data_IF_707120057914
#
_entry.id   IF_707120057914
#
_cell.length_a   1.000
_cell.length_b   1.000
_cell.length_c   1.000
_cell.angle_alpha   90.00
_cell.angle_beta   90.00
_cell.angle_gamma   90.00
#
_symmetry.space_group_name_H-M   'P 1'
#
loop_
_entity.id
_entity.type
_entity.pdbx_description
1 polymer ?
#
# COMPACT_ATOMS: atom_id res chain seq x y z
N UNK A 1 8.14 23.54 6.80
CA UNK A 1 6.83 23.53 6.29
C UNK A 1 7.12 25.10 6.67
N UNK A 2 6.27 26.32 5.79
CA UNK A 2 6.16 27.55 5.89
C UNK A 2 4.45 27.93 6.20
N UNK A 3 4.21 29.45 5.95
CA UNK A 3 2.95 29.56 6.51
C UNK A 3 1.95 29.58 5.05
N UNK A 4 2.98 29.65 3.97
CA UNK A 4 2.03 29.10 2.92
C UNK A 4 1.82 28.00 2.73
N UNK A 5 2.88 27.27 2.56
CA UNK A 5 2.48 25.62 3.38
C UNK A 5 1.10 25.23 3.78
N UNK A 6 0.67 25.92 5.18
CA UNK A 6 -0.04 25.92 5.96
C UNK A 6 -1.48 25.96 5.46
N UNK A 7 -0.90 27.13 4.35
CA UNK A 7 -2.68 27.67 3.87
C UNK A 7 -2.74 26.84 2.84
N UNK A 8 -1.92 25.97 2.02
CA UNK A 8 -2.77 25.23 0.79
C UNK A 8 -3.24 24.12 1.68
N UNK A 9 -2.48 23.23 2.94
CA UNK A 9 -2.87 21.91 3.90
C UNK A 9 -4.31 22.48 3.89
N UNK A 10 -4.63 23.82 4.63
CA UNK A 10 -5.96 23.88 5.37
C UNK A 10 -6.82 24.21 3.87
N UNK A 11 -6.79 24.87 3.05
CA UNK A 11 -7.89 24.88 1.92
C UNK A 11 -8.12 23.41 1.79
N UNK A 12 -7.42 22.30 1.52
CA UNK A 12 -7.54 21.12 0.95
C UNK A 12 -8.11 20.00 2.52
N UNK A 13 -7.77 20.63 3.39
CA UNK A 13 -7.96 20.19 5.03
C UNK A 13 -10.00 20.29 4.90
N UNK A 14 -10.14 21.81 4.44
CA UNK A 14 -11.36 22.10 4.66
C UNK A 14 -12.44 22.04 3.89
N UNK A 15 -11.59 21.27 2.32
CA UNK A 15 -12.44 20.97 1.12
C UNK A 15 -12.59 19.76 1.31
N UNK A 16 -11.99 19.09 2.52
CA UNK A 16 -11.80 17.08 2.13
C UNK A 16 -11.21 16.80 1.06
N UNK A 17 -10.62 17.54 0.44
CA UNK A 17 -9.49 17.11 -0.33
C UNK A 17 -8.29 15.94 0.20
N UNK A 18 -8.72 15.05 0.80
CA UNK A 18 -7.39 14.09 0.85
C UNK A 18 -6.30 14.05 -0.02
N UNK A 19 -6.62 13.58 -1.36
CA UNK A 19 -5.48 13.65 -2.70
C UNK A 19 -4.77 14.29 -2.61
N UNK A 20 -5.59 15.55 -2.95
CA UNK A 20 -4.81 17.14 -3.37
C UNK A 20 -3.36 16.97 -1.66
N UNK A 21 -4.29 17.40 -0.96
CA UNK A 21 -3.72 16.96 0.81
C UNK A 21 -2.38 16.14 1.05
N UNK A 22 -2.57 15.46 0.43
CA UNK A 22 -1.05 14.05 0.81
C UNK A 22 -0.13 14.12 -0.57
N UNK A 23 -0.70 14.57 -1.85
CA UNK A 23 -0.36 14.66 -2.78
C UNK A 23 1.07 16.06 -2.56
N UNK A 24 0.07 17.57 -2.10
CA UNK A 24 1.05 17.95 -1.83
C UNK A 24 2.27 18.14 -1.00
N UNK A 25 1.68 17.28 0.28
CA UNK A 25 3.38 17.10 1.35
C UNK A 25 3.73 16.17 0.78
N UNK A 26 3.58 14.89 -0.31
CA UNK A 26 4.55 14.32 -1.12
C UNK A 26 5.42 15.07 -2.01
N UNK A 27 4.96 15.96 -2.24
CA UNK A 27 5.84 17.16 -3.27
C UNK A 27 7.12 17.60 -2.11
N UNK A 28 6.88 18.10 -0.93
CA UNK A 28 8.12 18.86 -0.35
C UNK A 28 9.19 18.27 0.01
N UNK A 29 10.23 19.10 -0.24
CA UNK A 29 11.44 18.01 -0.14
C UNK A 29 11.50 18.33 1.42
N UNK A 30 12.34 17.13 2.10
CA UNK A 30 12.49 17.01 3.38
C UNK A 30 11.00 15.96 3.77
N UNK A 31 10.42 15.78 3.29
CA UNK A 31 9.16 14.68 3.68
C UNK A 31 9.41 13.39 3.65
N UNK A 32 9.38 12.52 4.82
CA UNK A 32 9.77 11.27 5.55
C UNK A 32 9.31 10.45 4.78
N UNK A 33 7.94 10.37 3.86
CA UNK A 33 7.41 9.31 3.40
C UNK A 33 6.06 9.16 3.68
N UNK A 34 5.78 9.38 5.01
CA UNK A 34 4.48 9.03 5.61
C UNK A 34 3.60 9.62 4.06
N UNK A 35 3.21 10.71 3.67
CA UNK A 35 2.30 11.56 3.05
C UNK A 35 2.38 10.54 1.89
N UNK A 36 2.83 9.96 1.04
CA UNK A 36 3.13 9.00 -0.11
C UNK A 36 2.37 7.76 0.39
N UNK A 37 2.74 7.39 1.47
CA UNK A 37 1.98 5.88 1.94
C UNK A 37 0.32 6.35 2.54
N UNK A 38 0.22 7.51 2.80
CA UNK A 38 -1.20 8.15 3.36
C UNK A 38 -2.05 8.51 1.37
N UNK A 39 -1.01 8.57 0.67
CA UNK A 39 -2.21 8.99 -0.48
C UNK A 39 -1.81 7.38 -1.29
N UNK A 40 -1.43 6.54 -1.21
CA UNK A 40 -1.47 5.26 -1.48
C UNK A 40 -2.95 4.90 -1.01
N UNK A 41 -3.36 4.81 0.37
CA UNK A 41 -4.65 4.51 1.00
C UNK A 41 -6.01 5.18 0.70
N UNK A 42 -5.48 6.55 0.19
CA UNK A 42 -6.76 7.50 -0.31
C UNK A 42 -7.56 6.66 -1.53
N UNK A 43 -6.04 6.53 -2.69
CA UNK A 43 -6.50 5.88 -4.00
C UNK A 43 -6.70 4.40 -3.87
N UNK A 44 -6.22 3.94 -3.17
CA UNK A 44 -6.61 2.48 -2.96
C UNK A 44 -5.63 1.68 -4.61
N UNK A 45 -4.46 2.41 -4.83
CA UNK A 45 -3.68 1.92 -5.93
C UNK A 45 -2.40 1.39 -5.65
N UNK A 46 -2.20 1.15 -4.66
CA UNK A 46 -0.58 0.14 -4.48
C UNK A 46 -1.29 -0.84 -3.28
N UNK A 47 -0.68 -1.90 -3.44
CA UNK A 47 -0.57 -2.82 -2.33
C UNK A 47 -0.59 -2.35 -0.87
N UNK A 48 0.45 -1.48 -0.57
CA UNK A 48 0.31 -1.06 0.69
C UNK A 48 -0.78 -0.23 1.29
N UNK A 49 -0.89 0.37 0.66
CA UNK A 49 -2.57 1.07 0.82
C UNK A 49 -3.57 0.39 1.04
N UNK A 50 -4.22 -0.45 -0.37
CA UNK A 50 -4.85 -1.43 0.04
C UNK A 50 -5.19 -2.33 1.18
N UNK A 51 -4.42 -2.84 1.44
CA UNK A 51 -3.50 -3.79 2.48
C UNK A 51 -4.13 -3.46 4.00
N UNK A 52 -3.59 -1.63 4.28
CA UNK A 52 -3.89 -0.89 5.29
C UNK A 52 -5.62 -0.60 5.20
N UNK A 53 -6.00 -0.40 3.96
CA UNK A 53 -8.01 -0.12 3.37
C UNK A 53 -8.31 -1.59 4.37
N UNK A 54 -8.13 -2.47 3.73
CA UNK A 54 -8.62 -4.32 3.95
C UNK A 54 -8.09 -4.49 5.52
N UNK A 55 -7.51 -4.48 6.38
CA UNK A 55 -6.95 -4.60 7.33
C UNK A 55 -7.76 -3.31 8.74
N UNK A 56 -8.29 -2.20 8.13
CA UNK A 56 -8.82 -1.67 8.79
C UNK A 56 -10.95 -1.57 8.58
N UNK A 57 -10.59 -2.38 7.17
CA UNK A 57 -12.17 -3.07 7.27
C UNK A 57 -12.75 -4.37 8.12
N UNK A 58 -11.45 -5.23 7.67
CA UNK A 58 -11.60 -6.13 9.21
C UNK A 58 -11.81 -6.14 10.47
N UNK A 59 -10.71 -5.10 11.08
CA UNK A 59 -11.20 -4.45 12.32
C UNK A 59 -12.86 -3.88 12.48
N UNK A 60 -12.87 -3.06 11.68
CA UNK A 60 -13.86 -2.51 11.87
C UNK A 60 -15.67 -3.93 12.39
N UNK A 61 -15.10 -4.75 10.89
CA UNK A 61 -16.24 -5.76 11.17
C UNK A 61 -15.93 -6.42 12.20
N UNK A 62 -14.79 -6.66 12.90
CA UNK A 62 -14.82 -7.55 14.10
C UNK A 62 -15.45 -6.41 14.83
N UNK A 63 -15.38 -5.34 15.31
CA UNK A 63 -16.03 -4.44 16.03
C UNK A 63 -17.69 -4.42 16.06
N UNK A 64 -18.01 -5.11 14.98
CA UNK A 64 -19.34 -4.59 14.46
C UNK A 64 -20.10 -3.55 13.61
N UNK A 65 -19.04 -3.00 12.87
CA UNK A 65 -19.02 -2.09 11.94
C UNK A 65 -18.83 -2.14 10.90
N UNK A 66 -19.62 -1.99 10.24
CA UNK A 66 -19.81 -2.04 8.94
C UNK A 66 -19.85 -0.75 8.09
N UNK A 67 -18.80 -0.35 7.24
CA UNK A 67 -18.87 1.18 6.34
C UNK A 67 -18.94 0.60 4.73
N UNK A 68 -19.76 1.38 4.08
CA UNK A 68 -19.65 1.61 2.82
C UNK A 68 -18.49 2.37 2.08
N UNK A 69 -18.27 2.36 1.03
CA UNK A 69 -17.05 3.48 0.63
C UNK A 69 -17.20 5.00 0.66
N UNK A 70 -18.23 5.39 0.65
CA UNK A 70 -18.56 6.39 1.03
C UNK A 70 -18.32 6.50 2.75
N UNK A 71 -19.10 6.02 3.64
CA UNK A 71 -18.42 5.65 5.07
C UNK A 71 -16.98 5.94 5.39
N UNK A 72 -16.44 5.21 4.70
CA UNK A 72 -14.77 4.99 4.68
C UNK A 72 -13.97 6.56 3.91
N UNK A 73 -14.75 7.05 3.10
CA UNK A 73 -14.37 8.32 2.78
C UNK A 73 -14.70 9.42 3.36
N UNK A 74 -15.75 9.53 4.70
CA UNK A 74 -15.99 10.51 5.46
C UNK A 74 -14.78 10.40 6.99
N UNK A 75 -14.94 8.82 6.88
CA UNK A 75 -13.62 8.64 8.44
C UNK A 75 -12.23 8.91 7.55
N UNK A 76 -11.92 9.08 6.64
CA UNK A 76 -10.51 9.49 6.19
C UNK A 76 -10.43 11.00 5.84
N UNK A 77 -11.41 11.77 5.99
CA UNK A 77 -11.67 13.36 5.21
C UNK A 77 -11.14 13.59 6.91
N UNK A 78 -11.94 13.11 8.26
CA UNK A 78 -11.96 13.11 9.80
C UNK A 78 -10.49 12.67 9.94
N UNK A 79 -9.68 11.64 9.69
CA UNK A 79 -8.48 11.65 9.46
C UNK A 79 -7.51 12.86 9.17
N UNK A 80 -7.91 12.79 8.32
CA UNK A 80 -6.77 14.42 6.82
C UNK A 80 -6.73 15.79 8.19
N UNK A 81 -8.33 15.98 8.64
CA UNK A 81 -8.38 17.18 9.28
C UNK A 81 -7.39 16.83 10.66
N UNK A 82 -7.34 15.83 11.27
CA UNK A 82 -7.00 16.00 12.36
C UNK A 82 -5.26 15.92 12.63
N UNK A 83 -4.84 15.16 11.39
CA UNK A 83 -3.87 15.48 10.69
C UNK A 83 -3.27 16.76 10.68
N UNK A 84 -4.06 17.64 9.65
CA UNK A 84 -4.00 18.94 9.51
C UNK A 84 -3.43 20.19 10.76
N UNK A 85 -4.87 19.14 11.96
CA UNK A 85 -5.15 20.42 12.96
C UNK A 85 -3.84 20.18 13.94
N UNK A 86 -2.77 18.53 13.62
CA UNK A 86 -1.66 18.44 14.55
C UNK A 86 -0.43 19.58 13.60
N UNK A 87 -0.19 19.44 12.30
CA UNK A 87 0.44 19.67 11.89
C UNK A 87 0.52 21.56 11.80
N UNK A 88 -0.50 21.96 11.95
CA UNK A 88 -0.74 23.39 12.04
C UNK A 88 -0.12 23.94 13.90
N UNK A 89 -0.55 22.95 14.66
CA UNK A 89 -0.23 23.22 15.70
C UNK A 89 1.29 22.95 16.20
N UNK A 90 2.15 22.51 15.53
CA UNK A 90 3.28 22.41 15.37
C UNK A 90 4.35 23.54 14.88
N UNK A 91 3.08 24.15 13.34
CA UNK A 91 4.07 24.94 12.78
C UNK A 91 3.85 25.93 13.84
N UNK A 92 2.70 26.72 14.37
CA UNK A 92 2.55 27.71 15.60
C UNK A 92 3.42 27.59 16.74
N UNK A 93 4.04 26.02 17.05
CA UNK A 93 5.17 26.16 18.02
C UNK A 93 6.45 26.70 17.50
N UNK A 94 6.59 26.96 16.28
CA UNK A 94 7.49 27.12 16.14
C UNK A 94 8.39 26.03 15.64
N UNK A 95 7.86 25.01 14.75
CA UNK A 95 8.37 23.76 15.08
C UNK A 95 8.12 23.26 13.28
N UNK A 96 8.40 24.10 12.28
CA UNK A 96 7.78 23.66 10.85
C UNK A 96 8.62 22.13 10.58
N UNK A 97 9.55 21.74 10.86
CA UNK A 97 10.16 20.38 10.78
C UNK A 97 9.31 18.98 11.49
N UNK A 98 8.38 19.40 12.58
CA UNK A 98 7.26 18.70 13.09
C UNK A 98 6.19 18.82 12.17
N UNK A 99 5.73 19.72 11.91
CA UNK A 99 4.82 20.34 11.23
C UNK A 99 4.64 19.39 9.42
N UNK A 100 6.12 19.26 9.35
CA UNK A 100 6.24 18.59 7.99
C UNK A 100 6.52 16.92 8.33
N UNK A 101 6.97 16.70 9.15
CA UNK A 101 6.62 14.88 9.45
C UNK A 101 6.89 14.87 10.76
N UNK A 102 5.31 14.67 10.49
CA UNK A 102 4.73 14.15 12.26
C UNK A 102 5.36 13.17 12.81
N UNK A 103 5.81 13.23 13.90
CA UNK A 103 6.28 12.16 14.81
C UNK A 103 5.26 10.94 14.87
N UNK A 104 5.78 9.34 15.12
CA UNK A 104 4.16 8.26 15.37
C UNK A 104 3.45 9.17 16.40
N UNK A 105 4.24 9.13 17.28
CA UNK A 105 3.48 9.53 18.66
C UNK A 105 2.17 10.38 18.05
N UNK A 106 2.37 11.80 17.59
CA UNK A 106 1.19 12.53 16.88
C UNK A 106 0.44 12.56 15.94
N UNK A 107 1.13 11.35 15.05
CA UNK A 107 0.14 10.47 14.11
C UNK A 107 -0.79 9.58 15.05
N UNK A 108 -0.71 8.75 15.99
CA UNK A 108 -0.94 7.75 16.67
C UNK A 108 -2.52 8.56 17.68
N UNK A 109 -2.07 9.81 18.09
CA UNK A 109 -2.76 10.64 18.90
C UNK A 109 -3.66 11.30 17.99
N UNK A 110 -3.51 11.66 17.03
CA UNK A 110 -4.64 12.05 16.09
C UNK A 110 -5.41 11.11 15.59
N UNK A 111 -5.17 9.48 15.21
CA UNK A 111 -5.76 8.84 14.69
C UNK A 111 -7.09 8.08 15.75
N UNK A 112 -6.04 7.66 16.68
CA UNK A 112 -7.34 7.39 17.96
C UNK A 112 -8.22 7.47 17.80
N UNK A 113 -8.40 8.91 18.74
CA UNK A 113 -10.13 9.48 18.62
C UNK A 113 -11.00 9.42 17.49
N UNK A 114 -10.66 9.47 15.96
CA UNK A 114 -10.95 8.95 15.21
C UNK A 114 -11.77 7.61 14.71
N UNK A 115 -10.91 6.89 15.09
CA UNK A 115 -11.37 5.51 15.24
C UNK A 115 -12.40 5.05 15.89
N UNK A 116 -12.07 5.28 17.38
CA UNK A 116 -13.13 5.60 18.32
C UNK A 116 -14.30 6.08 18.06
N UNK A 117 -14.69 7.39 17.83
CA UNK A 117 -15.31 8.07 16.96
C UNK A 117 -16.43 7.51 16.03
N UNK A 118 -16.05 6.35 15.39
CA UNK A 118 -16.50 5.60 14.20
C UNK A 118 -16.61 3.88 14.98
N UNK A 119 -16.58 3.73 16.54
CA UNK A 119 -16.76 3.10 16.66
C UNK A 119 -15.93 1.34 16.86
N UNK A 120 -14.53 1.82 15.66
CA UNK A 120 -13.58 1.02 15.42
C UNK A 120 -11.98 0.91 16.44
N UNK A 121 -11.88 -0.37 16.86
CA UNK A 121 -10.62 0.16 17.56
C UNK A 121 -9.80 0.07 17.03
N UNK A 122 -8.79 1.51 17.52
CA UNK A 122 -7.57 2.07 17.21
C UNK A 122 -6.64 0.90 16.27
N UNK A 123 -6.89 0.04 16.71
CA UNK A 123 -5.70 -1.19 16.64
C UNK A 123 -5.60 -1.38 15.06
N UNK A 124 -7.02 -1.20 14.54
CA UNK A 124 -7.24 -0.98 12.58
C UNK A 124 -5.92 0.03 12.17
N UNK A 125 -5.57 0.94 12.91
CA UNK A 125 -4.44 1.47 11.88
C UNK A 125 -3.34 0.36 12.25
N UNK A 126 -2.83 -0.06 11.48
CA UNK A 126 -1.44 -1.14 10.77
C UNK A 126 -1.02 -1.24 11.57
N UNK A 127 0.07 0.01 11.63
CA UNK A 127 1.25 0.04 12.76
C UNK A 127 0.87 0.40 14.21
N UNK A 128 -0.09 0.56 14.67
CA UNK A 128 -0.35 1.17 16.01
C UNK A 128 0.26 -0.55 16.90
N UNK A 129 -0.32 -1.45 16.68
CA UNK A 129 -0.16 -2.50 18.09
C UNK A 129 1.34 -2.45 18.04
N UNK A 130 2.33 -2.54 17.05
CA UNK A 130 3.38 -2.91 16.51
C UNK A 130 4.16 -1.49 17.21
N UNK A 131 3.96 -0.62 17.01
CA UNK A 131 4.43 0.95 17.37
C UNK A 131 3.98 0.91 18.88
N UNK A 132 2.87 0.49 19.77
CA UNK A 132 2.74 0.56 21.02
C UNK A 132 3.86 -0.56 21.59
N UNK A 133 3.99 -1.86 20.89
CA UNK A 133 4.82 -2.78 21.22
C UNK A 133 6.49 -2.33 21.31
N UNK A 134 6.69 -1.66 20.71
CA UNK A 134 8.03 -1.05 20.53
C UNK A 134 7.87 0.08 21.56
N UNK A 135 7.22 0.70 21.86
CA UNK A 135 7.31 1.92 23.04
C UNK A 135 7.40 1.19 24.10
N UNK A 136 6.48 0.09 24.53
CA UNK A 136 7.02 -0.69 25.58
C UNK A 136 8.27 -1.05 26.11
N UNK A 137 8.76 -1.70 24.84
CA UNK A 137 9.75 -2.32 25.05
C UNK A 137 11.15 -1.16 25.09
N UNK A 138 11.24 0.05 24.59
CA UNK A 138 12.61 1.05 24.01
C UNK A 138 11.85 2.21 24.71
N UNK A 139 10.78 2.65 24.74
CA UNK A 139 10.13 4.04 24.89
C UNK A 139 9.91 5.00 23.21
N UNK A 140 9.50 5.95 23.60
CA UNK A 140 8.78 6.57 22.32
C UNK A 140 10.41 6.87 21.49
N UNK A 141 11.79 6.84 21.38
CA UNK A 141 12.54 6.74 20.40
C UNK A 141 12.61 5.33 19.87
N UNK A 142 12.29 4.38 20.66
CA UNK A 142 12.28 3.15 19.84
C UNK A 142 10.83 3.19 18.92
N UNK A 143 9.45 3.26 19.27
CA UNK A 143 8.69 3.22 18.21
C UNK A 143 8.91 4.70 17.19
N UNK A 144 9.86 5.69 17.16
CA UNK A 144 10.30 6.36 15.99
C UNK A 144 11.22 5.28 15.05
N UNK A 145 11.90 4.52 15.92
CA UNK A 145 12.97 4.26 14.65
C UNK A 145 11.94 3.01 13.87
N UNK A 146 10.96 2.35 14.16
CA UNK A 146 10.07 1.43 13.82
C UNK A 146 9.57 1.95 12.76
N UNK A 147 8.53 3.39 13.06
CA UNK A 147 7.63 4.28 12.52
C UNK A 147 8.47 4.60 10.99
N UNK A 148 9.84 5.35 11.42
CA UNK A 148 11.33 5.75 9.96
C UNK A 148 11.11 4.99 9.56
N UNK A 149 11.21 3.16 9.72
CA UNK A 149 11.37 2.45 8.95
C UNK A 149 10.11 1.98 7.77
N UNK A 150 8.92 2.10 8.56
CA UNK A 150 7.78 1.73 7.87
C UNK A 150 7.15 2.84 6.88
N UNK A 151 7.99 4.12 7.05
CA UNK A 151 7.98 4.86 6.05
C UNK A 151 8.25 4.97 4.52
N UNK A 152 9.79 4.07 5.09
CA UNK A 152 10.63 3.91 3.94
C UNK A 152 10.51 3.50 2.84
N UNK A 153 9.36 4.45 1.81
CA UNK A 153 9.12 3.94 0.63
C UNK A 153 9.83 3.30 -0.90
N UNK A 154 11.08 3.68 -0.64
CA UNK A 154 11.96 3.18 -1.55
C UNK A 154 11.94 1.38 -2.14
N UNK A 155 12.09 1.13 -3.52
CA UNK A 155 11.74 -0.05 -3.65
C UNK A 155 12.62 -0.96 -2.72
N UNK A 156 13.40 -1.18 -2.22
CA UNK A 156 14.65 -1.54 -1.26
C UNK A 156 13.75 -1.93 -0.02
N UNK A 157 13.54 -0.36 0.50
CA UNK A 157 12.57 -0.54 1.60
C UNK A 157 10.92 -1.17 1.74
N UNK A 158 10.67 -1.01 0.40
CA UNK A 158 9.08 -2.14 0.22
C UNK A 158 9.43 -3.83 0.56
N UNK A 159 10.30 -4.38 0.08
CA UNK A 159 10.57 -5.54 0.48
C UNK A 159 11.35 -5.66 1.72
N UNK A 160 12.08 -4.64 2.21
CA UNK A 160 12.53 -4.96 3.44
C UNK A 160 11.53 -5.13 4.60
N UNK A 161 10.64 -4.10 4.20
CA UNK A 161 9.26 -3.75 4.89
C UNK A 161 8.38 -5.16 5.52
N UNK A 162 8.03 -6.18 4.46
CA UNK A 162 7.76 -7.44 4.61
C UNK A 162 8.77 -8.23 5.56
N UNK A 163 9.88 -8.16 5.19
CA UNK A 163 10.84 -9.06 6.04
C UNK A 163 11.13 -8.69 7.46
N UNK A 164 11.00 -7.10 7.60
CA UNK A 164 11.16 -6.25 8.65
C UNK A 164 10.11 -6.27 10.06
N UNK A 165 8.89 -5.95 9.00
CA UNK A 165 7.90 -6.37 9.91
C UNK A 165 7.71 -7.46 10.43
N UNK A 166 8.35 -8.68 9.46
CA UNK A 166 8.52 -9.93 10.31
C UNK A 166 9.35 -9.95 11.69
N UNK A 167 10.38 -9.76 11.49
CA UNK A 167 11.34 -10.19 12.18
C UNK A 167 11.27 -8.74 13.14
N UNK A 168 10.84 -7.70 13.50
CA UNK A 168 10.30 -6.61 14.22
C UNK A 168 9.39 -6.94 15.34
N UNK A 169 8.02 -7.67 14.58
CA UNK A 169 6.84 -8.02 15.21
C UNK A 169 7.59 -9.12 16.38
N UNK A 170 8.18 -10.26 15.82
CA UNK A 170 9.22 -11.09 16.53
C UNK A 170 9.84 -10.63 18.10
N UNK A 171 10.48 -9.66 17.21
CA UNK A 171 11.31 -8.90 18.20
C UNK A 171 10.54 -9.07 19.24
N UNK A 172 9.44 -8.39 19.26
CA UNK A 172 8.84 -7.17 20.21
C UNK A 172 7.28 -8.04 20.61
N UNK A 173 7.51 -9.06 20.48
CA UNK A 173 6.08 -9.75 20.78
C UNK A 173 5.94 -10.06 22.19
N UNK A 174 5.17 -9.20 23.12
CA UNK A 174 4.87 -9.54 24.10
C UNK A 174 3.55 -9.65 25.11
N UNK A 175 3.04 -9.92 26.21
CA UNK A 175 1.51 -9.91 26.61
C UNK A 175 0.96 -9.13 26.07
N UNK A 176 1.30 -7.87 25.58
CA UNK A 176 -0.23 -7.06 24.46
C UNK A 176 -0.06 -7.14 23.22
N UNK A 177 0.93 -7.49 22.82
CA UNK A 177 1.38 -7.82 21.09
C UNK A 177 1.17 -9.75 20.53
N UNK A 178 0.83 -10.23 20.31
CA UNK A 178 0.74 -11.62 19.06
C UNK A 178 1.00 -11.31 18.14
N UNK A 179 2.51 -11.42 17.80
CA UNK A 179 3.42 -11.08 16.80
C UNK A 179 2.85 -12.03 15.31
N UNK A 180 2.12 -13.47 16.13
CA UNK A 180 1.73 -14.25 15.30
C UNK A 180 0.36 -13.92 14.50
N UNK A 181 -0.49 -13.50 15.46
CA UNK A 181 -2.04 -12.94 14.93
C UNK A 181 -1.69 -11.65 14.10
N UNK A 182 -1.26 -10.99 14.43
CA UNK A 182 -0.80 -9.26 13.91
C UNK A 182 -0.14 -10.16 12.42
N UNK A 183 0.34 -10.37 12.56
CA UNK A 183 1.27 -11.02 10.97
C UNK A 183 0.04 -11.83 10.52
N UNK A 184 -0.24 -12.96 10.80
CA UNK A 184 -1.88 -13.30 9.72
C UNK A 184 -2.65 -12.41 9.70
N UNK A 185 -2.90 -11.68 10.25
CA UNK A 185 -4.34 -10.47 10.29
C UNK A 185 -3.57 -9.59 8.97
N UNK A 186 -2.38 -9.23 8.75
CA UNK A 186 -2.06 -8.47 7.84
C UNK A 186 -1.63 -9.31 6.84
N UNK A 187 -1.48 -10.41 6.64
CA UNK A 187 -1.33 -11.55 5.87
C UNK A 187 -2.37 -11.82 4.71
N UNK A 188 -3.53 -11.71 5.74
CA UNK A 188 -4.96 -12.02 5.26
C UNK A 188 -5.08 -10.67 4.36
N UNK A 189 -5.25 -9.24 4.69
CA UNK A 189 -5.32 -7.77 4.08
C UNK A 189 -4.69 -8.33 3.34
N UNK A 190 -3.41 -8.54 2.99
CA UNK A 190 -2.42 -8.72 1.95
C UNK A 190 -3.06 -9.41 0.65
N UNK A 191 -3.68 -10.32 1.26
CA UNK A 191 -3.74 -11.13 0.23
C UNK A 191 -5.33 -10.98 -0.75
N UNK A 192 -6.22 -10.29 0.58
CA UNK A 192 -7.49 -9.77 -0.41
C UNK A 192 -6.96 -8.48 -0.76
N UNK A 193 -6.31 -8.01 -1.00
CA UNK A 193 -5.70 -6.33 -1.07
C UNK A 193 -4.94 -6.82 -2.37
N UNK A 194 -4.60 -8.11 -2.81
CA UNK A 194 -3.68 -8.56 -4.55
C UNK A 194 -4.98 -8.69 -5.60
N UNK A 195 -6.14 -8.51 -5.09
CA UNK A 195 -7.61 -8.20 -6.08
C UNK A 195 -7.99 -7.06 -5.80
N UNK A 196 -7.40 -5.93 -4.72
CA UNK A 196 -8.05 -4.67 -4.63
C UNK A 196 -7.98 -3.84 -5.98
N UNK A 197 -9.17 -3.06 -6.70
CA UNK A 197 -8.93 -1.87 -7.31
C UNK A 197 -8.69 -0.70 -6.99
N UNK A 198 -8.29 0.05 -7.75
CA UNK A 198 -8.22 1.65 -7.61
C UNK A 198 -9.55 1.99 -7.56
N UNK A 199 -9.76 3.06 -6.82
CA UNK A 199 -10.87 3.61 -6.38
C UNK A 199 -11.14 4.91 -7.28
N UNK A 200 -9.47 5.39 -7.73
CA UNK A 200 -9.81 6.20 -8.98
C UNK A 200 -10.88 6.51 -9.85
N UNK A 201 -11.17 5.44 -10.56
CA UNK A 201 -11.88 4.69 -12.14
C UNK A 201 -13.41 4.92 -11.70
N UNK A 202 -14.55 6.18 -11.49
CA UNK A 202 -15.75 5.80 -11.49
C UNK A 202 -17.20 5.20 -12.17
N UNK A 203 -15.88 4.32 -13.55
CA UNK A 203 -16.85 3.44 -14.09
C UNK A 203 -16.08 2.12 -14.23
N UNK A 204 -15.19 1.49 -12.96
CA UNK A 204 -15.41 0.31 -13.02
C UNK A 204 -15.15 0.38 -11.19
N UNK A 205 -16.29 -0.60 -11.20
CA UNK A 205 -16.54 -1.13 -9.21
C UNK A 205 -16.51 -2.50 -9.12
N UNK A 206 -15.63 -2.91 -7.86
CA UNK A 206 -15.99 -4.02 -7.67
C UNK A 206 -16.34 -4.04 -6.32
N UNK A 207 -17.48 -4.71 -6.13
CA UNK A 207 -18.85 -5.19 -5.60
C UNK A 207 -19.23 -6.78 -4.81
N UNK A 208 -18.63 -6.92 -3.91
CA UNK A 208 -18.68 -8.48 -3.00
C UNK A 208 -18.17 -9.40 -4.30
N UNK A 209 -16.72 -9.47 -4.42
CA UNK A 209 -16.19 -10.04 -5.24
C UNK A 209 -16.45 -10.29 -6.66
N UNK A 210 -17.56 -9.23 -6.94
CA UNK A 210 -18.34 -8.94 -8.60
C UNK A 210 -17.85 -7.73 -9.07
N UNK A 211 -17.35 -7.60 -10.34
CA UNK A 211 -17.01 -6.33 -11.26
C UNK A 211 -18.27 -6.14 -12.21
N UNK A 212 -18.41 -4.65 -11.85
CA UNK A 212 -19.12 -3.72 -12.55
C UNK A 212 -18.72 -2.50 -13.40
N UNK A 213 -19.20 -2.56 -14.37
CA UNK A 213 -18.80 -1.45 -15.37
C UNK A 213 -19.79 -0.76 -16.06
N UNK A 214 -19.78 0.45 -15.78
CA UNK A 214 -20.86 1.32 -16.24
C UNK A 214 -20.20 1.61 -17.92
N UNK A 215 -21.30 1.62 -18.61
CA UNK A 215 -21.50 2.06 -19.90
C UNK A 215 -22.04 3.57 -20.57
N UNK A 216 -21.04 4.18 -20.88
CA UNK A 216 -21.88 5.66 -20.73
C UNK A 216 -22.75 5.68 -21.89
N UNK A 217 -22.61 5.24 -23.03
CA UNK A 217 -23.24 5.28 -24.35
C UNK A 217 -25.32 4.69 -24.19
N UNK A 218 -25.06 3.57 -23.11
CA UNK A 218 -26.23 3.38 -22.74
C UNK A 218 -26.82 3.99 -21.43
N UNK A 219 -26.23 4.15 -20.58
CA UNK A 219 -26.08 5.18 -19.28
C UNK A 219 -26.54 3.76 -18.09
N UNK A 220 -26.26 2.72 -18.72
CA UNK A 220 -26.15 1.52 -17.71
C UNK A 220 -25.62 0.68 -17.05
N UNK A 221 -25.31 -0.03 -16.21
CA UNK A 221 -24.18 -1.32 -15.70
C UNK A 221 -24.02 -1.72 -16.02
N UNK A 222 -22.90 -2.83 -16.57
CA UNK A 222 -22.70 -4.17 -16.98
C UNK A 222 -22.46 -5.31 -15.83
N UNK A 223 -22.09 -5.79 -15.48
CA UNK A 223 -21.61 -7.30 -14.49
C UNK A 223 -20.56 -7.60 -15.31
N UNK A 224 -19.52 -7.82 -15.45
CA UNK A 224 -18.36 -8.21 -16.23
C UNK A 224 -17.70 -9.55 -15.28
N UNK A 225 -17.84 -10.85 -15.90
CA UNK A 225 -17.17 -11.61 -15.26
C UNK A 225 -16.01 -11.96 -16.14
N UNK A 226 -15.09 -11.56 -15.65
CA UNK A 226 -13.72 -12.65 -15.91
C UNK A 226 -13.49 -14.05 -15.84
N UNK A 227 -13.92 -14.37 -16.92
CA UNK A 227 -13.68 -15.93 -17.04
C UNK A 227 -12.30 -16.07 -17.15
N UNK A 228 -11.58 -16.83 -17.02
CA UNK A 228 -10.36 -16.75 -16.52
C UNK A 228 -9.62 -17.38 -17.90
N UNK A 229 -9.86 -16.62 -19.44
CA UNK A 229 -9.64 -16.67 -20.81
C UNK A 229 -10.73 -17.13 -21.42
N UNK A 230 -10.77 -16.11 -22.48
CA UNK A 230 -11.31 -15.54 -23.37
C UNK A 230 -12.94 -15.57 -23.83
N UNK A 231 -14.06 -15.31 -23.25
CA UNK A 231 -15.10 -14.77 -23.31
C UNK A 231 -15.42 -13.39 -22.11
N UNK A 232 -15.59 -12.52 -22.60
CA UNK A 232 -16.23 -11.30 -21.56
C UNK A 232 -17.41 -11.32 -21.76
N UNK A 233 -18.25 -12.32 -20.59
CA UNK A 233 -19.76 -12.32 -20.46
C UNK A 233 -20.26 -10.47 -19.91
N UNK A 234 -20.39 -9.76 -20.41
CA UNK A 234 -21.14 -8.77 -19.73
C UNK A 234 -22.82 -9.20 -19.74
N UNK A 235 -23.27 -9.17 -18.45
CA UNK A 235 -24.69 -9.17 -18.01
C UNK A 235 -25.19 -7.64 -18.11
N UNK A 236 -26.24 -6.94 -18.20
CA UNK A 236 -26.85 -5.77 -17.80
C UNK A 236 -27.36 -6.08 -16.38
N UNK A 237 -26.78 -5.19 -15.80
CA UNK A 237 -27.59 -5.10 -13.88
C UNK A 237 -28.68 -4.75 -13.86
N UNK A 238 -29.66 -5.51 -13.41
CA UNK A 238 -31.23 -5.04 -13.50
C UNK A 238 -31.62 -4.51 -11.62
N UNK A 239 -30.77 -5.59 -11.01
CA UNK A 239 -31.38 -5.10 -9.34
C UNK A 239 -31.05 -3.89 -8.87
N UNK A 240 -32.41 -3.23 -8.18
CA UNK A 240 -32.57 -2.00 -7.74
C UNK A 240 -31.50 -1.69 -7.23
N UNK A 241 -31.21 -2.70 -5.92
CA UNK A 241 -30.40 -2.28 -4.80
C UNK A 241 -29.02 -1.98 -5.45
N UNK A 242 -28.39 -3.17 -6.02
CA UNK A 242 -27.42 -3.14 -6.70
C UNK A 242 -27.36 -1.78 -7.75
N UNK A 243 -27.95 -1.34 -8.64
CA UNK A 243 -28.10 -0.12 -9.18
C UNK A 243 -27.94 1.21 -8.59
N UNK A 244 -28.55 1.00 -7.11
CA UNK A 244 -28.81 2.26 -6.03
C UNK A 244 -27.60 2.31 -5.44
N UNK A 245 -26.43 1.06 -4.98
CA UNK A 245 -25.36 1.26 -4.40
C UNK A 245 -24.35 1.35 -5.65
N UNK A 246 -24.05 1.06 -6.78
CA UNK A 246 -23.23 1.11 -7.75
C UNK A 246 -23.53 2.60 -8.61
N UNK A 247 -24.44 3.31 -8.57
CA UNK A 247 -24.57 4.98 -9.34
C UNK A 247 -24.15 5.84 -7.56
N UNK A 248 -24.41 5.43 -6.24
CA UNK A 248 -23.96 6.03 -4.86
C UNK A 248 -22.47 6.02 -5.00
N UNK A 249 -21.79 4.89 -5.34
CA UNK A 249 -20.34 4.57 -5.49
C UNK A 249 -19.54 5.34 -6.49
N UNK A 250 -20.84 5.32 -7.48
CA UNK A 250 -20.03 5.89 -9.10
C UNK A 250 -20.11 7.46 -8.75
N UNK A 251 -20.69 8.22 -8.20
CA UNK A 251 -20.81 9.48 -7.93
C UNK A 251 -19.90 10.07 -6.77
N UNK A 252 -19.48 8.94 -5.78
CA UNK A 252 -18.54 9.61 -4.90
C UNK A 252 -17.36 9.49 -5.61
N UNK A 253 -16.73 8.77 -6.45
CA UNK A 253 -16.09 8.40 -7.23
C UNK A 253 -16.01 9.89 -8.22
N UNK A 254 -16.73 9.92 -8.64
CA UNK A 254 -16.94 11.67 -10.06
C UNK A 254 -16.55 12.75 -8.74
N UNK A 255 -17.22 12.58 -7.48
CA UNK A 255 -17.08 14.14 -6.79
C UNK A 255 -15.49 14.43 -6.46
N UNK A 256 -14.83 12.65 -5.84
CA UNK A 256 -13.60 12.68 -5.84
C UNK A 256 -12.69 13.17 -6.95
N UNK A 257 -12.97 12.54 -8.44
CA UNK A 257 -12.67 13.36 -9.41
C UNK A 257 -12.93 14.98 -9.85
N UNK A 258 -13.97 15.65 -9.36
CA UNK A 258 -14.12 17.00 -9.34
C UNK A 258 -12.66 17.64 -8.33
N UNK A 259 -12.86 16.91 -7.32
CA UNK A 259 -12.23 17.66 -5.96
C UNK A 259 -10.38 17.37 -6.34
N UNK A 260 -9.86 16.35 -7.56
CA UNK A 260 -8.94 16.59 -7.63
C UNK A 260 -8.29 17.48 -8.50
N UNK A 261 -9.29 18.20 -9.27
CA UNK A 261 -9.01 19.16 -10.31
C UNK A 261 -9.06 20.42 -9.66
N UNK A 262 -9.55 21.04 -8.09
CA UNK A 262 -9.61 21.93 -7.26
C UNK A 262 -8.23 21.96 -6.73
N UNK A 263 -7.27 22.41 -7.33
CA UNK A 263 -5.86 23.00 -7.04
C UNK A 263 -6.10 23.88 -6.07
N UNK A 264 -5.32 24.22 -5.19
CA UNK A 264 -5.25 25.35 -4.34
C UNK A 264 -4.61 26.55 -5.34
N UNK A 265 -4.69 27.77 -5.66
CA UNK A 265 -4.09 28.69 -6.88
C UNK A 265 -2.59 29.06 -6.55
N UNK A 266 -1.89 28.60 -5.56
CA UNK A 266 -0.79 28.95 -5.37
C UNK A 266 -0.26 27.29 -4.71
N UNK A 267 -0.51 26.31 -5.30
CA UNK A 267 0.18 24.99 -5.04
C UNK A 267 0.68 25.00 -6.50
N UNK A 268 2.44 25.06 -6.06
CA UNK A 268 3.32 24.44 -7.36
C UNK A 268 3.10 23.15 -8.29
N UNK A 269 2.20 22.46 -7.72
CA UNK A 269 1.87 21.38 -8.19
C UNK A 269 0.92 20.79 -9.17
N UNK A 270 0.11 22.09 -9.66
CA UNK A 270 -1.25 22.17 -10.79
C UNK A 270 -0.83 21.17 -11.80
N UNK A 271 -0.06 21.52 -12.76
CA UNK A 271 0.39 20.98 -13.75
C UNK A 271 1.08 20.00 -13.77
N UNK A 272 1.64 19.10 -12.77
CA UNK A 272 2.03 17.76 -12.21
C UNK A 272 1.35 16.91 -12.18
N UNK A 273 1.50 15.73 -12.81
CA UNK A 273 0.75 14.30 -12.42
C UNK A 273 0.84 14.36 -10.76
N UNK A 274 -0.57 13.80 -10.10
CA UNK A 274 -0.36 13.36 -8.67
C UNK A 274 0.91 11.68 -8.72
N UNK A 275 1.28 12.31 -7.73
CA UNK A 275 2.44 11.16 -7.13
C UNK A 275 1.95 9.81 -7.48
N UNK A 276 2.67 9.10 -8.31
CA UNK A 276 2.52 7.71 -8.24
C UNK A 276 2.94 7.18 -6.86
N UNK A 277 2.00 6.13 -6.30
CA UNK A 277 2.27 5.14 -5.39
C UNK A 277 3.32 4.20 -5.82
N UNK A 278 4.31 3.74 -4.61
CA UNK A 278 5.44 2.65 -5.01
C UNK A 278 4.30 1.64 -5.46
N UNK A 279 5.10 1.21 -6.67
CA UNK A 279 5.14 0.01 -7.13
C UNK A 279 4.50 -0.87 -6.77
N UNK A 280 3.59 -1.93 -7.02
CA UNK A 280 3.54 -3.81 -6.88
C UNK A 280 4.45 -4.43 -7.90
N UNK A 281 4.77 -5.29 -7.07
CA UNK A 281 5.33 -6.54 -8.16
C UNK A 281 4.18 -6.91 -8.88
N UNK A 282 2.95 -7.40 -8.25
CA UNK A 282 2.31 -7.32 -9.06
C UNK A 282 1.31 -6.39 -10.81
N UNK A 283 2.16 -5.61 -10.52
CA UNK A 283 1.34 -4.32 -11.51
C UNK A 283 2.52 -4.86 -12.76
N UNK A 284 3.33 -5.78 -12.81
CA UNK A 284 3.84 -6.01 -14.06
C UNK A 284 3.02 -6.74 -15.00
N UNK A 285 1.98 -6.06 -16.04
CA UNK A 285 1.76 -6.57 -17.33
C UNK A 285 2.64 -7.50 -18.33
N UNK A 286 2.13 -8.69 -18.13
CA UNK A 286 3.00 -9.33 -19.11
C UNK A 286 3.85 -9.04 -19.77
N UNK A 287 4.51 -8.64 -20.12
CA UNK A 287 5.75 -8.30 -21.10
C UNK A 287 5.18 -9.15 -22.47
N UNK A 288 4.78 -8.66 -22.85
CA UNK A 288 4.23 -9.18 -24.74
C UNK A 288 5.02 -9.23 -25.18
N UNK A 289 5.85 -10.60 -25.64
CA UNK A 289 7.20 -10.26 -26.95
C UNK A 289 6.91 -9.80 -27.75
N UNK A 290 7.12 -8.68 -27.84
CA UNK A 290 7.40 -7.61 -29.38
C UNK A 290 8.08 -8.60 -30.49
N UNK A 291 7.25 -9.18 -31.49
CA UNK A 291 7.61 -10.32 -32.06
C UNK A 291 8.73 -8.84 -33.15
N UNK A 292 10.18 -9.10 -33.42
CA UNK A 292 11.21 -8.73 -34.23
C UNK A 292 11.72 -7.29 -33.96
N UNK A 293 13.45 -7.27 -33.35
CA UNK A 293 14.40 -7.26 -34.05
C UNK A 293 15.28 -7.65 -33.02
N UNK A 294 16.06 -8.69 -33.73
CA UNK A 294 17.14 -9.20 -33.25
C UNK A 294 18.17 -9.38 -34.56
N UNK A 295 18.48 -7.97 -35.13
CA UNK A 295 19.44 -7.66 -36.30
C UNK A 295 20.14 -6.09 -35.46
N UNK A 296 21.60 -6.29 -35.79
CA UNK A 296 22.68 -5.30 -35.52
C UNK A 296 22.71 -4.80 -33.75
N UNK A 297 23.22 -5.09 -33.28
CA UNK A 297 24.70 -4.18 -32.87
C UNK A 297 25.63 -5.44 -31.93
N UNK A 298 26.85 -6.15 -32.70
CA UNK A 298 27.62 -6.72 -32.17
C UNK A 298 29.19 -6.39 -33.02
N UNK A 299 29.44 -5.23 -32.63
CA UNK A 299 30.55 -4.60 -33.30
C UNK A 299 31.50 -3.74 -32.06
N UNK A 300 32.32 -4.43 -31.30
CA UNK A 300 33.67 -4.15 -31.02
C UNK A 300 34.60 -5.19 -30.08
N UNK A 301 35.62 -5.42 -30.63
CA UNK A 301 36.83 -6.15 -30.01
C UNK A 301 36.45 -7.47 -30.21
N UNK A 302 37.53 -8.09 -30.41
CA UNK A 302 38.68 -7.90 -31.59
C UNK A 302 39.68 -8.64 -30.74
N UNK A 303 40.12 -10.06 -31.10
CA UNK A 303 41.13 -11.24 -30.85
C UNK A 303 41.13 -12.09 -32.10
N UNK A 304 42.16 -12.90 -32.00
CA UNK A 304 42.58 -13.22 -33.21
C UNK A 304 42.00 -15.02 -33.38
N UNK A 305 41.86 -15.41 -34.65
CA UNK A 305 41.66 -16.92 -34.89
C UNK A 305 42.99 -17.73 -34.99
N UNK A 306 42.43 -18.99 -34.19
CA UNK A 306 43.20 -20.13 -34.05
C UNK A 306 42.33 -21.52 -32.94
N UNK A 307 42.04 -22.85 -34.09
CA UNK A 307 41.72 -23.90 -33.48
C UNK A 307 40.60 -24.32 -32.81
N UNK A 308 39.72 -24.80 -33.72
CA UNK A 308 38.88 -26.07 -33.87
C UNK A 308 39.12 -26.97 -32.86
N UNK A 309 37.58 -26.91 -32.43
CA UNK A 309 37.36 -28.81 -32.27
C UNK A 309 37.97 -29.72 -31.84
N UNK A 310 37.64 -30.62 -30.27
CA UNK A 310 37.45 -31.48 -30.33
C UNK A 310 37.73 -32.32 -28.65
N UNK A 311 36.91 -33.02 -28.11
CA UNK A 311 37.20 -33.65 -26.86
C UNK A 311 38.18 -34.38 -26.55
N UNK A 312 38.26 -34.00 -24.96
CA UNK A 312 38.73 -35.29 -24.41
C UNK A 312 38.29 -35.52 -23.15
N UNK A 313 38.33 -36.33 -22.61
CA UNK A 313 37.80 -37.54 -21.57
C UNK A 313 38.81 -37.28 -20.51
N UNK A 314 39.07 -38.05 -19.44
CA UNK A 314 39.68 -38.09 -18.39
C UNK A 314 40.23 -37.52 -16.98
N UNK A 315 39.73 -38.62 -15.86
CA UNK A 315 40.45 -38.54 -14.81
C UNK A 315 41.70 -37.31 -14.46
N UNK A 316 41.72 -37.40 -13.01
CA UNK A 316 41.38 -37.76 -11.80
C UNK A 316 42.17 -37.24 -10.52
N UNK A 317 42.28 -37.32 -9.63
CA UNK A 317 42.83 -37.64 -8.14
C UNK A 317 43.22 -36.03 -7.37
N UNK A 318 44.01 -36.31 -5.98
CA UNK A 318 42.85 -36.26 -5.11
C UNK A 318 42.91 -36.10 -3.80
N UNK A 319 41.91 -36.26 -2.68
CA UNK A 319 42.17 -36.85 -1.03
C UNK A 319 42.20 -36.28 -0.63
N UNK A 320 41.18 -36.08 0.62
CA UNK A 320 41.43 -36.83 2.07
C UNK A 320 40.40 -36.85 2.81
N UNK A 321 40.15 -37.92 3.12
CA UNK A 321 39.52 -38.82 4.11
C UNK A 321 39.33 -38.09 5.25
N UNK A 322 38.15 -38.52 5.98
CA UNK A 322 37.77 -38.45 7.38
C UNK A 322 36.15 -38.88 7.68
N UNK A 323 36.37 -39.87 8.18
CA UNK A 323 35.06 -40.50 8.39
C UNK A 323 34.81 -40.56 9.79
N UNK A 324 33.24 -40.52 9.83
CA UNK A 324 31.50 -40.73 10.92
C UNK A 324 32.23 -41.00 12.01
N UNK A 325 30.65 -41.34 12.99
CA UNK A 325 29.75 -41.15 13.02
C UNK A 325 28.32 -40.62 13.40
N UNK A 326 26.96 -40.78 12.84
CA UNK A 326 26.12 -40.60 13.14
C UNK A 326 25.45 -41.48 14.34
N UNK A 327 24.89 -41.14 15.33
CA UNK A 327 23.19 -42.12 15.55
C UNK A 327 21.90 -40.96 15.21
N UNK A 328 21.16 -41.16 14.20
CA UNK A 328 19.59 -41.78 14.48
C UNK A 328 18.56 -40.69 14.95
N UNK A 329 17.59 -40.55 14.77
CA UNK A 329 16.35 -38.98 14.88
C UNK A 329 15.58 -39.64 15.88
N UNK A 330 14.46 -39.63 15.97
CA UNK A 330 13.60 -39.08 15.16
C UNK A 330 12.52 -37.47 15.28
N UNK A 331 12.11 -36.98 14.25
CA UNK A 331 11.20 -36.74 13.79
C UNK A 331 10.85 -35.44 14.54
N UNK A 332 10.78 -34.30 13.24
CA UNK A 332 9.46 -33.47 13.03
C UNK A 332 9.11 -33.46 11.21
N UNK A 333 8.29 -33.49 10.90
CA UNK A 333 7.98 -33.28 9.34
C UNK A 333 7.33 -31.94 9.17
N UNK A 334 7.44 -31.24 7.83
CA UNK A 334 6.42 -30.09 7.68
C UNK A 334 6.94 -28.55 8.51
N UNK A 335 7.70 -27.61 7.83
CA UNK A 335 6.52 -26.96 6.49
C UNK A 335 7.42 -26.86 5.14
N UNK A 336 6.94 -26.82 4.17
CA UNK A 336 7.40 -26.74 2.87
C UNK A 336 7.46 -25.35 2.70
N UNK A 337 8.75 -24.77 1.99
CA UNK A 337 8.41 -23.72 1.42
C UNK A 337 7.60 -23.79 -0.11
N UNK A 338 6.55 -22.43 0.16
CA UNK A 338 6.34 -22.09 -0.78
C UNK A 338 6.01 -20.41 -0.69
N UNK A 339 6.16 -19.50 -1.98
CA UNK A 339 5.42 -19.95 -3.50
C UNK A 339 6.68 -19.08 -4.10
N UNK A 340 6.75 -19.06 -5.60
CA UNK A 340 7.13 -18.22 -6.70
C UNK A 340 5.51 -18.66 -6.83
N UNK A 341 4.83 -16.73 -7.44
CA UNK A 341 4.73 -16.11 -8.91
C UNK A 341 5.08 -15.10 -8.89
#
# INVERSE_FOLDING_TARGET
MNAKDIEILRFYAVSGNRELYFNYLSHKAGNDGYPLLALGVVRNDNAPGATANVFADNQARADGVALGERGWHGFGVDLMRADFALRFKHFEAGRPDLALNLPAKDVQDSHDPIFRQYGINPDGWTPRQLLEAARRHGGDEEAEKVWAMLRDNSFKGVTRLAATTLAVSHQYNDDQLDANAYLEAMGKARNVALGAQSNTDPHRIALDGRYYRFDEKSGGWMQVQDAQRQLHFSSPVTSPETLETLNDLRQLRMDRQQLREQFHPDDPNQHRPIMASPWLVADAEPVQPQAGSHEAELQTAGLPPGCCISRCTGNAWPGLKGSMPWPESPGIRTASAWLAV
#
